data_IF_336683442098
#
_entry.id   IF_336683442098
#
_cell.length_a   1.000
_cell.length_b   1.000
_cell.length_c   1.000
_cell.angle_alpha   90.00
_cell.angle_beta   90.00
_cell.angle_gamma   90.00
#
_symmetry.space_group_name_H-M   'P 1'
#
loop_
_entity.id
_entity.type
_entity.pdbx_description
1 polymer ?
#
# COMPACT_ATOMS: atom_id res chain seq x y z
N UNK A 1 -15.26 15.23 -5.64
CA UNK A 1 -14.03 14.73 -5.10
C UNK A 1 -13.66 15.89 -5.03
N UNK A 2 -12.75 16.29 -3.64
CA UNK A 2 -11.83 17.92 -3.96
C UNK A 2 -10.53 17.57 -4.68
N UNK A 3 -10.71 17.60 -6.14
CA UNK A 3 -9.19 17.15 -6.65
C UNK A 3 -8.87 18.16 -7.36
N UNK A 4 -9.53 19.32 -7.83
CA UNK A 4 -9.17 20.44 -8.26
C UNK A 4 -8.81 20.45 -9.79
N UNK A 5 -8.11 20.88 -10.02
CA UNK A 5 -6.85 20.83 -11.03
C UNK A 5 -6.71 19.32 -11.69
N UNK A 6 -6.57 18.33 -10.81
CA UNK A 6 -5.99 17.09 -11.36
C UNK A 6 -7.48 16.20 -11.42
N UNK A 7 -8.53 16.49 -11.14
CA UNK A 7 -10.13 15.95 -11.36
C UNK A 7 -10.59 16.20 -13.04
N UNK A 8 -9.30 16.23 -14.25
CA UNK A 8 -9.48 16.13 -15.74
C UNK A 8 -10.21 15.31 -15.67
N UNK A 9 -11.13 14.48 -16.85
CA UNK A 9 -11.53 13.31 -17.41
C UNK A 9 -10.62 12.90 -18.04
N UNK A 10 -9.51 13.61 -18.67
CA UNK A 10 -8.84 12.61 -18.87
C UNK A 10 -7.77 11.33 -18.50
N UNK A 11 -7.57 12.26 -16.98
CA UNK A 11 -6.92 11.40 -15.87
C UNK A 11 -8.10 10.32 -15.28
N UNK A 12 -8.97 10.44 -15.19
CA UNK A 12 -10.02 9.37 -14.73
C UNK A 12 -10.23 8.01 -15.73
N UNK A 13 -10.35 8.74 -16.82
CA UNK A 13 -10.06 7.32 -17.79
C UNK A 13 -8.75 6.88 -18.32
N UNK A 14 -7.71 7.67 -17.83
CA UNK A 14 -6.48 6.90 -17.87
C UNK A 14 -6.41 5.94 -16.40
N UNK A 15 -6.89 6.61 -15.32
CA UNK A 15 -6.91 5.54 -14.01
C UNK A 15 -7.77 4.37 -14.32
N UNK A 16 -9.27 4.59 -14.97
CA UNK A 16 -9.71 3.26 -15.46
C UNK A 16 -9.18 2.42 -16.30
N UNK A 17 -8.37 2.70 -17.08
CA UNK A 17 -7.56 1.86 -17.68
C UNK A 17 -7.06 0.72 -17.25
N UNK A 18 -6.72 1.07 -15.95
CA UNK A 18 -6.25 0.28 -15.22
C UNK A 18 -4.61 0.43 -15.53
N UNK A 19 -3.57 1.35 -15.34
CA UNK A 19 -2.13 1.39 -16.05
C UNK A 19 -1.86 0.52 -15.20
N UNK A 20 -0.15 -0.01 -15.66
CA UNK A 20 0.47 -1.29 -14.63
C UNK A 20 0.62 -0.46 -13.14
N UNK A 21 0.74 0.89 -13.22
CA UNK A 21 1.62 1.31 -12.16
C UNK A 21 0.48 1.31 -10.83
N UNK A 22 -0.78 1.18 -11.32
CA UNK A 22 -1.90 0.73 -10.29
C UNK A 22 -2.42 -0.13 -9.89
N UNK A 23 -2.11 -1.21 -11.08
CA UNK A 23 -2.43 -2.57 -10.96
C UNK A 23 -1.04 -3.43 -9.88
N UNK A 24 -0.24 -3.12 -9.84
CA UNK A 24 1.40 -3.35 -8.79
C UNK A 24 0.80 -2.64 -7.36
N UNK A 25 0.45 -1.43 -7.69
CA UNK A 25 0.12 -0.99 -6.34
C UNK A 25 -0.92 -1.48 -5.75
N UNK A 26 -1.99 -1.88 -6.01
CA UNK A 26 -3.40 -2.60 -5.99
C UNK A 26 -2.64 -4.01 -5.07
N UNK A 27 -1.90 -4.66 -5.98
CA UNK A 27 -1.18 -5.97 -5.37
C UNK A 27 -0.32 -5.78 -3.73
N UNK A 28 0.35 -4.90 -3.86
CA UNK A 28 1.40 -4.32 -2.41
C UNK A 28 0.29 -3.91 -1.78
N UNK A 29 -1.04 -2.77 -1.70
CA UNK A 29 -1.89 -3.39 -0.71
C UNK A 29 -2.28 -4.23 -0.48
N UNK A 30 -2.81 -5.69 -1.60
CA UNK A 30 -3.18 -6.45 -0.85
C UNK A 30 -2.03 -7.22 -0.05
N UNK A 31 -0.79 -7.37 -0.73
CA UNK A 31 0.22 -8.19 0.16
C UNK A 31 0.52 -7.51 1.52
N UNK A 32 0.16 -6.46 1.79
CA UNK A 32 0.40 -5.69 2.90
C UNK A 32 -0.40 -5.83 4.00
N UNK A 33 -1.66 -6.10 3.39
CA UNK A 33 -2.76 -6.00 4.13
C UNK A 33 -2.44 -7.80 4.52
N UNK A 34 -3.28 -8.83 3.88
CA UNK A 34 -3.48 -9.63 4.20
C UNK A 34 -1.53 -10.55 5.49
N UNK A 35 -0.62 -9.76 5.28
CA UNK A 35 0.15 -9.68 5.83
C UNK A 35 0.36 -9.54 7.58
N UNK A 36 -0.15 -8.33 7.45
CA UNK A 36 -0.37 -7.63 8.69
C UNK A 36 -1.29 -8.10 9.44
N UNK A 37 -2.54 -8.42 8.79
CA UNK A 37 -3.92 -9.12 9.58
C UNK A 37 -3.74 -10.77 9.63
N UNK A 38 -2.97 -11.17 8.91
CA UNK A 38 -2.80 -12.90 9.12
C UNK A 38 -3.31 -13.56 10.35
N UNK A 39 -2.56 -12.85 11.78
CA UNK A 39 -3.03 -14.17 12.93
C UNK A 39 -4.21 -13.93 13.16
N UNK A 40 -4.71 -12.53 13.13
CA UNK A 40 -6.33 -12.46 13.36
C UNK A 40 -7.37 -12.48 12.77
N UNK A 41 -7.41 -12.47 11.30
CA UNK A 41 -8.02 -13.15 9.90
C UNK A 41 -7.92 -14.56 10.65
N UNK A 42 -6.90 -15.64 10.40
CA UNK A 42 -7.12 -16.97 10.64
C UNK A 42 -7.62 -17.21 12.10
N UNK A 43 -7.27 -16.36 13.11
CA UNK A 43 -8.18 -16.59 14.42
C UNK A 43 -9.69 -16.49 14.08
N UNK A 44 -9.86 -15.17 13.38
CA UNK A 44 -11.35 -15.25 12.96
C UNK A 44 -12.23 -16.34 12.11
N UNK A 45 -10.86 -17.28 11.53
CA UNK A 45 -11.39 -18.00 10.37
C UNK A 45 -11.24 -17.72 8.98
N UNK A 46 -11.09 -16.24 8.89
CA UNK A 46 -10.68 -15.85 7.51
C UNK A 46 -9.78 -16.61 7.10
N UNK A 47 -9.73 -17.47 6.15
CA UNK A 47 -8.59 -18.48 6.01
C UNK A 47 -8.75 -17.76 4.47
N UNK A 48 -9.23 -16.95 3.60
CA UNK A 48 -9.18 -16.42 2.57
C UNK A 48 -8.01 -15.49 2.08
N UNK A 49 -6.74 -15.62 2.44
CA UNK A 49 -5.77 -14.56 2.21
C UNK A 49 -4.64 -14.63 1.37
N UNK A 50 -3.55 -13.91 1.02
CA UNK A 50 -2.16 -14.15 0.21
C UNK A 50 -1.58 -15.15 0.64
N UNK A 51 -1.25 -14.81 2.52
CA UNK A 51 -0.27 -15.48 3.12
C UNK A 51 -0.64 -16.73 3.05
N UNK A 52 -1.82 -16.98 3.22
CA UNK A 52 -1.95 -18.65 3.81
C UNK A 52 -2.08 -19.39 2.51
N UNK A 53 -2.76 -18.79 1.31
CA UNK A 53 -2.38 -19.45 -0.20
C UNK A 53 -1.38 -19.44 -0.51
N UNK A 54 -0.29 -18.59 -0.11
CA UNK A 54 1.20 -18.89 -0.22
C UNK A 54 1.82 -20.11 0.30
N UNK A 55 1.63 -20.48 1.49
CA UNK A 55 2.28 -21.33 2.63
C UNK A 55 1.20 -22.63 1.80
N UNK A 56 -0.01 -22.98 1.67
CA UNK A 56 -0.14 -24.17 1.13
C UNK A 56 0.27 -24.32 0.06
N UNK A 57 0.29 -23.35 -1.19
CA UNK A 57 0.45 -23.45 -2.54
C UNK A 57 1.89 -24.22 -2.93
N UNK A 58 2.83 -23.29 -1.78
CA UNK A 58 3.96 -24.10 -1.64
C UNK A 58 5.04 -24.36 -0.47
N UNK A 59 4.02 -24.96 -0.05
CA UNK A 59 4.82 -26.17 1.51
C UNK A 59 5.53 -24.87 2.37
N UNK A 60 5.66 -24.12 2.39
CA UNK A 60 6.60 -22.98 3.11
C UNK A 60 6.37 -22.45 4.53
N UNK A 61 6.67 -22.43 5.26
CA UNK A 61 6.30 -21.37 6.73
C UNK A 61 6.12 -20.44 6.43
N UNK A 62 4.99 -19.59 7.48
CA UNK A 62 4.74 -18.12 7.39
C UNK A 62 6.06 -17.01 7.09
N UNK A 63 7.19 -17.18 7.85
CA UNK A 63 8.33 -16.26 7.72
C UNK A 63 9.06 -16.62 6.46
N UNK A 64 8.71 -17.61 5.43
CA UNK A 64 9.61 -17.32 4.70
C UNK A 64 8.69 -16.61 3.44
N UNK A 65 7.31 -17.40 3.50
CA UNK A 65 6.36 -16.69 2.66
C UNK A 65 6.17 -14.93 2.96
N UNK A 66 6.56 -14.56 3.95
CA UNK A 66 6.18 -12.90 4.37
C UNK A 66 7.78 -12.45 3.57
N UNK A 67 8.67 -13.20 3.33
CA UNK A 67 10.20 -12.71 3.59
C UNK A 67 9.93 -12.52 2.03
N UNK A 68 9.46 -13.72 0.80
CA UNK A 68 9.09 -13.69 -0.37
C UNK A 68 8.01 -12.45 -0.81
N UNK A 69 7.17 -11.94 0.06
CA UNK A 69 6.33 -11.30 0.31
C UNK A 69 6.87 -9.69 -0.07
N UNK A 70 8.04 -10.27 1.00
CA UNK A 70 8.93 -8.63 1.08
C UNK A 70 9.75 -8.38 -0.21
N UNK A 71 9.73 -8.99 -0.82
CA UNK A 71 10.88 -9.55 -2.03
C UNK A 71 10.23 -8.28 -3.12
N UNK A 72 8.67 -9.11 -2.93
CA UNK A 72 7.46 -8.86 -4.44
C UNK A 72 7.41 -7.21 -3.85
N UNK A 73 7.11 -6.72 -2.71
CA UNK A 73 6.80 -5.56 -2.60
C UNK A 73 8.26 -4.33 -2.67
N UNK A 74 9.14 -5.15 -3.03
CA UNK A 74 10.64 -3.98 -3.25
C UNK A 74 10.30 -4.06 -4.80
N UNK A 75 10.29 -4.84 -5.88
CA UNK A 75 10.20 -5.38 -6.85
C UNK A 75 9.26 -4.06 -7.31
N UNK A 76 7.60 -4.51 -6.96
CA UNK A 76 6.69 -3.70 -6.60
C UNK A 76 7.24 -2.14 -7.10
N UNK A 77 7.98 -1.18 -5.76
CA UNK A 77 8.12 -0.42 -5.47
C UNK A 77 9.03 0.29 -6.60
N UNK A 78 9.81 -0.47 -7.37
CA UNK A 78 10.80 -0.21 -8.14
C UNK A 78 10.05 0.21 -9.61
N UNK A 79 9.28 -1.12 -10.11
CA UNK A 79 7.70 -0.50 -11.01
C UNK A 79 7.22 0.51 -10.42
N UNK A 80 6.81 1.24 -10.01
CA UNK A 80 6.01 2.10 -9.14
C UNK A 80 6.84 3.56 -9.78
N UNK A 81 8.35 3.33 -8.98
CA UNK A 81 9.54 4.43 -9.79
C UNK A 81 9.70 4.62 -11.71
N UNK A 82 9.57 3.14 -11.90
CA UNK A 82 9.90 3.04 -13.27
C UNK A 82 8.43 3.84 -14.25
N UNK A 83 7.38 3.71 -13.98
CA UNK A 83 6.59 3.57 -14.46
C UNK A 83 5.99 4.70 -14.45
N UNK A 84 6.20 5.66 -13.45
CA UNK A 84 5.70 7.32 -13.23
C UNK A 84 6.77 8.24 -13.84
N UNK A 85 8.66 7.54 -14.08
CA UNK A 85 9.04 8.09 -14.88
C UNK A 85 8.88 8.11 -16.30
N UNK A 86 8.07 6.63 -16.93
CA UNK A 86 8.02 6.69 -18.00
C UNK A 86 6.63 7.53 -18.57
N UNK A 87 6.24 7.42 -17.69
CA UNK A 87 4.31 8.33 -18.19
C UNK A 87 4.73 10.03 -18.16
N UNK A 88 4.83 10.06 -18.97
CA UNK A 88 4.80 11.62 -19.85
C UNK A 88 3.30 12.14 -19.88
N UNK A 89 2.10 11.72 -20.44
CA UNK A 89 0.85 11.77 -20.57
C UNK A 89 0.11 12.32 -19.71
N UNK A 90 0.97 12.02 -18.18
CA UNK A 90 -0.13 12.20 -16.74
C UNK A 90 0.64 13.37 -16.51
N UNK A 91 0.04 14.74 -16.37
CA UNK A 91 0.46 15.55 -15.04
C UNK A 91 1.38 14.92 -13.35
N UNK A 92 2.33 15.58 -13.49
CA UNK A 92 3.37 15.37 -11.90
C UNK A 92 2.50 15.51 -10.93
N UNK A 93 1.56 16.33 -10.67
CA UNK A 93 0.87 16.86 -9.66
C UNK A 93 -0.21 15.04 -8.93
N UNK A 94 -0.37 14.20 -10.22
CA UNK A 94 -1.84 12.88 -10.51
C UNK A 94 -0.45 12.00 -10.08
N UNK A 95 0.50 11.87 -10.89
CA UNK A 95 1.40 10.70 -10.70
C UNK A 95 2.26 10.86 -8.36
N UNK A 96 2.33 12.04 -8.36
CA UNK A 96 2.66 12.29 -6.82
C UNK A 96 1.40 12.09 -6.13
N UNK A 97 -0.01 11.76 -6.50
CA UNK A 97 -1.12 10.96 -5.66
C UNK A 97 -0.58 9.30 -5.69
N UNK A 98 -0.24 8.93 -6.92
CA UNK A 98 0.17 7.63 -6.79
C UNK A 98 1.23 7.13 -6.02
N UNK A 99 2.39 7.49 -5.85
CA UNK A 99 3.70 8.23 -5.25
C UNK A 99 3.09 8.02 -3.87
N UNK A 100 2.41 8.72 -3.63
CA UNK A 100 1.72 9.30 -2.08
C UNK A 100 1.12 7.80 -1.56
N UNK A 101 0.04 7.73 -2.39
CA UNK A 101 -0.63 6.09 -2.01
C UNK A 101 0.58 4.79 -1.54
N UNK A 102 1.53 4.74 -2.71
CA UNK A 102 2.22 4.13 -2.03
C UNK A 102 3.34 3.79 -1.42
N UNK A 103 3.50 5.22 -0.85
CA UNK A 103 4.58 5.38 0.80
C UNK A 103 3.60 5.41 1.90
N UNK A 104 2.03 6.42 1.27
CA UNK A 104 1.30 6.10 2.50
C UNK A 104 1.05 4.55 2.96
N UNK A 105 0.83 3.69 2.44
CA UNK A 105 0.71 1.96 2.47
C UNK A 105 1.85 1.30 3.39
N UNK A 106 3.05 2.21 3.17
CA UNK A 106 4.30 1.79 3.76
C UNK A 106 4.15 2.42 5.48
N UNK A 107 3.56 3.22 5.63
CA UNK A 107 3.70 4.12 6.92
C UNK A 107 2.17 3.52 7.59
N UNK A 108 1.26 2.79 7.30
CA UNK A 108 -0.12 2.25 7.47
C UNK A 108 0.06 1.08 8.15
N UNK A 109 1.35 0.38 7.37
CA UNK A 109 1.55 -1.29 7.62
C UNK A 109 2.81 -1.34 8.01
N UNK A 110 3.80 -0.34 8.69
CA UNK A 110 4.87 -0.66 9.06
C UNK A 110 5.13 -1.37 10.08
N UNK A 111 4.20 -1.24 11.20
CA UNK A 111 4.66 -1.58 12.29
C UNK A 111 3.47 -2.74 13.01
N UNK A 112 1.93 -2.31 12.38
CA UNK A 112 0.83 -2.81 12.76
C UNK A 112 -0.10 -2.51 11.80
N UNK A 113 -1.35 -3.15 11.44
CA UNK A 113 -2.66 -2.63 11.26
C UNK A 113 -2.85 -1.71 11.95
N UNK A 114 -2.74 0.25 11.11
CA UNK A 114 -3.57 0.61 11.64
C UNK A 114 -4.70 1.31 12.14
N UNK A 115 -5.82 0.23 11.27
CA UNK A 115 -7.23 0.29 10.54
C UNK A 115 -7.52 -0.43 12.57
N UNK A 116 -6.80 -1.79 12.94
CA UNK A 116 -7.61 -2.41 13.99
C UNK A 116 -6.61 -2.02 14.96
N UNK A 117 -5.83 -1.64 15.07
CA UNK A 117 -4.62 -1.22 16.53
C UNK A 117 -4.57 0.33 16.54
N UNK A 118 -5.93 1.24 17.07
CA UNK A 118 -5.78 2.56 17.48
C UNK A 118 -4.30 2.72 18.11
N UNK A 119 -4.04 2.00 19.08
CA UNK A 119 -3.27 2.76 20.37
C UNK A 119 -1.83 2.65 19.35
N UNK A 120 -1.48 2.05 18.61
CA UNK A 120 -0.64 1.51 17.94
C UNK A 120 0.60 2.99 17.31
N UNK A 121 1.31 2.87 16.16
CA UNK A 121 2.36 4.14 15.28
C UNK A 121 1.17 5.02 14.73
N UNK A 122 0.05 4.64 14.36
CA UNK A 122 -0.98 5.75 13.85
C UNK A 122 -1.23 6.77 14.51
N UNK A 123 -1.00 6.78 16.58
CA UNK A 123 -1.51 7.56 17.56
C UNK A 123 -0.45 8.34 17.32
N UNK A 124 0.42 7.87 17.25
CA UNK A 124 2.06 8.74 17.43
C UNK A 124 1.92 10.10 16.70
N UNK A 125 1.87 9.15 15.15
CA UNK A 125 2.11 10.19 13.91
C UNK A 125 1.15 11.45 14.11
N UNK A 126 -0.30 10.90 14.54
CA UNK A 126 -1.28 11.86 14.17
C UNK A 126 -1.11 13.41 15.54
N UNK A 127 -0.49 12.51 16.50
CA UNK A 127 -0.47 13.28 17.80
C UNK A 127 0.91 14.44 17.40
N UNK A 128 1.76 13.90 16.67
CA UNK A 128 2.97 14.87 16.09
C UNK A 128 2.95 15.93 15.15
N UNK A 129 2.27 14.93 14.18
CA UNK A 129 1.59 16.10 12.89
C UNK A 129 -0.10 17.00 13.38
N UNK A 130 -0.79 16.53 14.26
CA UNK A 130 -1.54 18.07 13.90
C UNK A 130 -2.21 17.86 15.74
N UNK A 131 -1.45 17.60 16.18
CA UNK A 131 -1.34 18.00 18.17
C UNK A 131 -0.46 19.23 18.40
N UNK A 132 0.52 18.29 18.39
CA UNK A 132 2.11 18.54 19.44
C UNK A 132 2.92 19.83 18.21
N UNK A 133 2.66 21.33 18.50
CA UNK A 133 3.72 22.03 17.90
C UNK A 133 5.00 22.07 17.56
N UNK A 134 5.44 22.56 16.53
CA UNK A 134 7.21 22.33 16.94
C UNK A 134 7.71 23.73 17.24
N UNK A 135 8.33 23.36 18.34
CA UNK A 135 8.33 24.65 19.08
C UNK A 135 10.05 24.89 18.78
N UNK A 136 10.33 26.44 18.28
CA UNK A 136 11.36 26.91 17.82
C UNK A 136 12.11 27.05 18.69
#
# INVERSE_FOLDING_TARGET
MGLGEIGKKRYFEWLRSRPKVVQVLAAKTRLMDDMTDYEEDIGKGYTANALNYYIKQHGVTKEKAIKEFGKMIKDINKIVNEECLKTTNISRRVLNQIINYGRSLDVLYTSDDVFNHREGMLKEHITTLLVDPIHL
#
